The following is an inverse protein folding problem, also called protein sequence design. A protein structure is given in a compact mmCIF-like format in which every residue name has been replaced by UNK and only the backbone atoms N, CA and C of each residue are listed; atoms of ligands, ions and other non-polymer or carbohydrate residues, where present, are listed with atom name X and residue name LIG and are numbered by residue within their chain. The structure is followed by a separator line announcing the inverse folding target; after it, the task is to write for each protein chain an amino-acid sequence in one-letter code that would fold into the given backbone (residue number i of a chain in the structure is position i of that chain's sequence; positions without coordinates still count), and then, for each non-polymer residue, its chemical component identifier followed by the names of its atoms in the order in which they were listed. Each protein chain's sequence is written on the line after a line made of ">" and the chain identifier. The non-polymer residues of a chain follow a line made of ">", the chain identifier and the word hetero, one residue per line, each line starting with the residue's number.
data_IF_074966516099
#
_entry.id   IF_074966516099
#
_cell.length_a   1.000
_cell.length_b   1.000
_cell.length_c   1.000
_cell.angle_alpha   90.00
_cell.angle_beta   90.00
_cell.angle_gamma   90.00
#
_symmetry.space_group_name_H-M   'P 1'
#
loop_
_entity.id
_entity.type
_entity.pdbx_description
1 polymer ?
#
# COMPACT_ATOMS: atom_id res chain seq x y z
N UNK A 1 -28.84 -1.64 -2.17
CA UNK A 1 -28.43 -0.85 -2.44
C UNK A 1 -28.39 0.65 -1.81
N UNK A 2 -27.52 1.29 -0.81
CA UNK A 2 -27.71 2.39 -0.17
C UNK A 2 -28.29 3.95 -1.58
N UNK A 3 -29.38 4.32 -1.60
CA UNK A 3 -29.17 5.23 -2.70
C UNK A 3 -28.05 6.73 -2.32
N UNK A 4 -27.18 6.34 -3.18
CA UNK A 4 -26.25 7.83 -2.89
C UNK A 4 -27.10 9.00 -2.89
N UNK A 5 -26.46 9.93 -1.81
CA UNK A 5 -27.36 10.63 -1.52
C UNK A 5 -26.60 11.99 -2.80
N UNK A 6 -27.34 13.06 -3.18
CA UNK A 6 -26.35 13.63 -4.29
C UNK A 6 -25.42 14.92 -3.95
N UNK A 7 -23.94 14.73 -4.14
CA UNK A 7 -23.18 15.18 -3.59
C UNK A 7 -22.03 15.65 -4.51
N UNK A 8 -21.73 17.05 -4.20
CA UNK A 8 -20.26 17.58 -4.64
C UNK A 8 -19.42 16.97 -3.99
N UNK A 9 -18.37 16.38 -4.90
CA UNK A 9 -17.03 15.58 -4.56
C UNK A 9 -16.15 16.93 -4.83
N UNK A 10 -15.24 17.19 -3.95
CA UNK A 10 -14.21 18.58 -3.84
C UNK A 10 -12.84 17.93 -3.67
N UNK A 11 -11.90 18.03 -4.46
CA UNK A 11 -10.27 17.25 -4.51
C UNK A 11 -9.78 18.28 -2.85
N UNK A 12 -9.17 16.84 -2.10
CA UNK A 12 -7.96 17.67 -1.20
C UNK A 12 -6.77 18.26 -2.12
N UNK A 13 -6.94 19.44 -1.58
CA UNK A 13 -5.95 20.59 -2.13
C UNK A 13 -4.25 20.63 -1.25
N UNK A 14 -4.46 20.15 -0.01
CA UNK A 14 -3.83 20.08 0.92
C UNK A 14 -1.86 19.73 0.72
N UNK A 15 -1.85 18.73 0.06
CA UNK A 15 -0.89 18.52 -0.70
C UNK A 15 -0.09 19.04 -1.95
N UNK A 16 -1.34 19.67 -2.30
CA UNK A 16 -0.54 20.41 -3.84
C UNK A 16 -0.34 22.14 -3.52
N UNK A 17 -0.43 22.73 -2.03
CA UNK A 17 -0.28 24.25 -2.19
C UNK A 17 1.59 24.00 -1.40
N UNK A 18 2.21 22.91 -1.03
CA UNK A 18 3.52 22.61 -1.09
C UNK A 18 4.80 22.88 -2.21
N UNK A 19 4.36 23.69 -3.06
CA UNK A 19 4.84 23.55 -4.30
C UNK A 19 6.71 23.56 -4.03
N UNK A 20 6.98 23.86 -2.92
CA UNK A 20 8.39 24.33 -2.57
C UNK A 20 9.15 22.63 -2.18
N UNK A 21 8.72 22.11 -1.56
CA UNK A 21 9.34 21.03 -0.91
C UNK A 21 8.81 19.70 -2.19
N UNK A 22 7.99 20.33 -2.97
CA UNK A 22 7.41 19.37 -3.97
C UNK A 22 8.58 19.46 -5.27
N UNK A 23 8.68 20.33 -5.59
CA UNK A 23 10.37 20.80 -6.35
C UNK A 23 11.34 20.38 -6.12
N UNK A 24 11.49 20.18 -4.65
CA UNK A 24 12.89 19.78 -3.77
C UNK A 24 12.77 18.49 -3.94
N UNK A 25 12.08 17.62 -3.99
CA UNK A 25 11.68 16.02 -3.93
C UNK A 25 11.68 15.96 -5.50
N UNK A 26 10.99 16.30 -6.47
CA UNK A 26 10.51 16.10 -7.96
C UNK A 26 12.61 16.32 -8.50
N UNK A 27 13.28 17.15 -7.67
CA UNK A 27 14.88 17.40 -8.17
C UNK A 27 15.61 16.56 -7.48
N UNK A 28 15.73 15.84 -6.44
CA UNK A 28 16.30 15.26 -5.61
C UNK A 28 16.34 13.56 -5.88
N UNK A 29 15.28 13.22 -7.32
CA UNK A 29 14.41 11.88 -8.04
C UNK A 29 14.85 12.04 -9.30
N UNK A 30 15.53 12.78 -9.68
CA UNK A 30 15.49 13.41 -11.40
C UNK A 30 16.14 12.32 -11.77
N UNK A 31 17.09 12.16 -11.18
CA UNK A 31 18.04 11.42 -11.77
C UNK A 31 17.94 9.73 -11.44
N UNK A 32 16.81 9.27 -10.72
CA UNK A 32 16.66 7.99 -10.08
C UNK A 32 15.66 7.02 -10.94
N UNK A 33 16.31 6.01 -11.18
CA UNK A 33 14.29 4.91 -11.82
C UNK A 33 13.82 4.54 -10.99
N UNK A 34 12.64 5.52 -11.03
CA UNK A 34 11.24 5.68 -10.30
C UNK A 34 10.16 4.90 -10.81
N UNK A 35 10.49 3.93 -12.10
CA UNK A 35 9.81 3.52 -12.57
C UNK A 35 8.44 2.66 -11.38
N UNK A 36 7.20 2.78 -11.58
CA UNK A 36 6.42 2.23 -11.17
C UNK A 36 4.82 1.79 -11.51
N UNK A 37 4.84 0.08 -10.81
CA UNK A 37 3.62 0.03 -11.60
C UNK A 37 2.75 -0.38 -10.21
N UNK A 38 1.81 0.27 -10.54
CA UNK A 38 0.11 0.39 -9.50
C UNK A 38 -0.67 -0.92 -9.58
N UNK A 39 -0.70 -1.46 -8.78
CA UNK A 39 -1.89 -2.68 -8.75
C UNK A 39 -2.70 -2.08 -8.20
N UNK A 40 -3.99 -2.29 -8.59
CA UNK A 40 -5.35 -2.12 -8.25
C UNK A 40 -6.22 -3.86 -8.24
N UNK A 41 -6.06 -4.51 -7.15
CA UNK A 41 -7.54 -5.52 -7.24
C UNK A 41 -8.74 -4.66 -7.35
N UNK A 42 -9.40 -5.31 -8.02
CA UNK A 42 -11.00 -4.34 -7.96
C UNK A 42 -12.15 -5.60 -8.26
N UNK A 43 -13.25 -5.31 -7.40
CA UNK A 43 -14.48 -5.95 -8.00
C UNK A 43 -15.20 -5.48 -9.37
N UNK A 44 -14.43 -4.37 -9.99
CA UNK A 44 -15.38 -3.66 -10.72
C UNK A 44 -15.41 -2.53 -10.98
N UNK A 45 -15.82 -1.64 -9.53
CA UNK A 45 -16.67 -0.48 -9.39
C UNK A 45 -15.33 -0.08 -8.60
N UNK A 46 -15.24 1.68 -8.27
CA UNK A 46 -14.42 2.25 -7.55
C UNK A 46 -15.09 3.63 -7.32
N UNK A 47 -15.81 4.01 -6.60
CA UNK A 47 -16.01 5.01 -5.44
C UNK A 47 -15.51 6.47 -6.64
N UNK A 48 -16.29 7.40 -6.85
CA UNK A 48 -15.93 8.79 -7.68
C UNK A 48 -15.41 9.23 -6.33
N UNK A 49 -15.75 9.16 -4.90
CA UNK A 49 -14.37 9.71 -3.87
C UNK A 49 -13.07 9.35 -4.13
N UNK A 50 -13.27 8.29 -4.27
CA UNK A 50 -11.66 7.65 -4.09
C UNK A 50 -11.00 8.16 -5.91
N UNK A 51 -11.81 7.94 -6.86
CA UNK A 51 -11.19 8.01 -8.20
C UNK A 51 -11.29 9.80 -8.10
N UNK A 52 -11.11 10.54 -7.35
CA UNK A 52 -11.09 12.00 -7.49
C UNK A 52 -9.75 12.13 -6.80
N UNK A 53 -9.61 11.20 -5.57
CA UNK A 53 -7.93 10.71 -4.88
C UNK A 53 -6.97 10.43 -5.84
N UNK A 54 -7.22 9.11 -6.22
CA UNK A 54 -6.00 9.15 -7.77
C UNK A 54 -6.13 9.69 -8.80
N UNK A 55 -6.62 10.32 -9.12
CA UNK A 55 -6.58 11.61 -10.58
C UNK A 55 -5.60 12.33 -9.76
N UNK A 56 -5.93 12.94 -8.31
CA UNK A 56 -4.43 13.98 -8.00
C UNK A 56 -3.48 13.09 -7.50
N UNK A 57 -3.43 12.05 -7.42
CA UNK A 57 -1.87 11.15 -7.47
C UNK A 57 -0.61 11.82 -8.37
N UNK A 58 0.15 12.01 -7.73
CA UNK A 58 1.18 13.02 -8.27
C UNK A 58 2.48 12.01 -8.28
N UNK A 59 2.95 11.82 -9.63
CA UNK A 59 4.04 10.51 -10.06
C UNK A 59 5.04 12.18 -10.72
N UNK A 60 6.58 11.36 -10.23
CA UNK A 60 6.86 12.23 -11.02
C UNK A 60 7.62 12.04 -12.10
N UNK A 61 8.34 13.17 -12.08
CA UNK A 61 7.94 13.91 -13.72
C UNK A 61 9.79 12.88 -14.39
N UNK A 62 9.49 12.58 -15.86
CA UNK A 62 9.48 11.40 -16.43
C UNK A 62 10.41 10.07 -16.03
N UNK A 63 9.25 9.89 -15.42
CA UNK A 63 9.29 8.33 -14.40
C UNK A 63 7.58 7.62 -15.27
N UNK A 64 8.47 6.54 -15.65
CA UNK A 64 7.29 5.32 -16.52
C UNK A 64 6.11 5.19 -14.90
N UNK A 65 5.32 5.15 -15.40
CA UNK A 65 3.86 4.94 -14.00
C UNK A 65 2.66 4.21 -14.95
N UNK A 66 2.59 3.20 -14.34
CA UNK A 66 1.02 2.49 -15.34
C UNK A 66 0.49 1.72 -13.94
N UNK A 67 -0.95 1.95 -14.36
CA UNK A 67 -1.63 1.16 -13.19
C UNK A 67 -2.04 -0.17 -14.07
N UNK A 68 -2.40 -1.37 -13.35
CA UNK A 68 -2.97 -2.48 -13.97
C UNK A 68 -3.96 -2.95 -12.95
N UNK A 69 -5.22 -2.94 -13.31
CA UNK A 69 -6.39 -3.30 -12.56
C UNK A 69 -6.15 -4.87 -12.69
N UNK A 70 -6.81 -5.77 -11.62
CA UNK A 70 -6.82 -7.13 -10.80
C UNK A 70 -8.20 -7.18 -10.96
N UNK A 71 -9.43 -7.88 -11.69
CA UNK A 71 -10.80 -7.41 -11.62
C UNK A 71 -11.15 -8.99 -11.05
N UNK A 72 -12.32 -8.65 -10.15
CA UNK A 72 -13.10 -9.84 -10.06
C UNK A 72 -12.02 -11.38 -9.47
N UNK A 73 -11.01 -11.10 -8.50
CA UNK A 73 -10.43 -12.25 -7.85
C UNK A 73 -9.98 -11.83 -6.35
N UNK A 74 -10.06 -12.84 -5.56
CA UNK A 74 -9.44 -12.47 -4.30
C UNK A 74 -8.64 -11.59 -4.11
N UNK A 75 -8.38 -11.32 -3.24
CA UNK A 75 -7.38 -9.82 -3.13
C UNK A 75 -5.72 -10.49 -3.20
N UNK A 76 -5.61 -11.10 -2.26
CA UNK A 76 -4.25 -12.01 -2.56
C UNK A 76 -4.31 -12.94 -3.91
N UNK A 77 -4.80 -13.69 -4.67
CA UNK A 77 -4.62 -13.93 -5.48
C UNK A 77 -4.42 -12.70 -6.61
N UNK A 78 -5.35 -11.93 -6.75
CA UNK A 78 -4.95 -10.68 -7.37
C UNK A 78 -3.89 -9.94 -7.39
N UNK A 79 -2.64 -9.83 -6.26
CA UNK A 79 -1.41 -9.24 -5.90
C UNK A 79 -0.51 -10.35 -6.87
N UNK A 80 -0.67 -11.93 -5.98
CA UNK A 80 0.52 -12.73 -6.51
C UNK A 80 0.03 -12.84 -8.23
N UNK A 81 -1.15 -13.40 -8.83
CA UNK A 81 -1.28 -13.44 -9.88
C UNK A 81 -0.97 -12.19 -10.69
N UNK A 82 -1.09 -11.26 -10.53
CA UNK A 82 -0.57 -10.08 -11.41
C UNK A 82 1.02 -9.69 -11.24
N UNK A 83 1.35 -9.64 -10.41
CA UNK A 83 2.79 -9.96 -9.93
C UNK A 83 3.60 -10.85 -10.61
N UNK A 84 3.08 -12.17 -10.61
CA UNK A 84 4.09 -13.08 -11.49
C UNK A 84 4.09 -12.88 -12.66
N UNK A 85 2.68 -12.60 -13.35
CA UNK A 85 2.92 -11.90 -15.35
C UNK A 85 3.97 -10.79 -15.23
N UNK A 86 4.09 -9.30 -14.44
CA UNK A 86 4.42 -8.36 -14.39
C UNK A 86 5.95 -9.48 -14.53
N UNK A 87 6.64 -9.97 -13.46
CA UNK A 87 7.56 -10.78 -13.48
C UNK A 87 8.03 -11.27 -15.28
N UNK A 88 7.01 -12.09 -15.55
CA UNK A 88 7.41 -12.90 -16.85
C UNK A 88 7.34 -12.34 -17.81
N UNK A 89 6.82 -10.82 -17.73
CA UNK A 89 6.95 -10.05 -19.08
C UNK A 89 8.10 -9.51 -19.03
N UNK A 90 9.02 -9.39 -20.16
CA UNK A 90 10.49 -8.80 -20.38
C UNK A 90 10.55 -6.62 -20.06
N UNK A 91 9.51 -6.03 -20.09
CA UNK A 91 9.61 -4.58 -20.29
C UNK A 91 9.18 -4.77 -19.06
N UNK A 92 7.78 -5.67 -18.58
CA UNK A 92 7.73 -4.72 -17.02
C UNK A 92 8.40 -5.02 -15.81
N UNK A 93 9.19 -6.18 -15.51
CA UNK A 93 10.01 -6.48 -15.48
C UNK A 93 11.23 -6.01 -14.49
N UNK A 94 11.33 -4.82 -15.65
CA UNK A 94 12.51 -3.97 -15.37
C UNK A 94 12.11 -2.74 -14.49
N UNK A 95 11.05 -2.55 -14.37
CA UNK A 95 10.08 -1.36 -13.34
C UNK A 95 11.46 -1.75 -12.07
N UNK A 96 11.05 -0.64 -11.29
CA UNK A 96 11.96 -0.43 -10.34
C UNK A 96 10.81 -0.78 -9.20
N UNK A 97 9.75 -0.69 -8.67
CA UNK A 97 8.68 -0.46 -7.81
C UNK A 97 7.67 -1.25 -8.35
N UNK A 98 6.78 -1.85 -7.14
CA UNK A 98 5.54 -2.26 -7.31
C UNK A 98 4.91 -1.17 -6.14
N UNK A 99 3.74 -0.01 -6.37
CA UNK A 99 2.82 0.38 -5.87
C UNK A 99 1.90 -0.80 -5.37
N UNK A 100 0.77 -0.91 -4.23
CA UNK A 100 -0.56 -1.48 -4.10
C UNK A 100 -1.71 -0.62 -3.93
N UNK A 101 -2.51 -0.42 -4.32
CA UNK A 101 -3.22 0.56 -4.16
C UNK A 101 -4.83 -0.45 -4.20
N UNK A 102 -5.62 -0.43 -3.21
CA UNK A 102 -6.87 -0.34 -2.97
C UNK A 102 -7.90 0.09 -3.48
N UNK A 103 -9.15 -0.48 -3.91
CA UNK A 103 -10.41 0.11 -4.70
C UNK A 103 -10.85 0.90 -3.51
N UNK A 104 -10.72 1.35 -2.04
CA UNK A 104 -11.41 2.15 -1.34
C UNK A 104 -10.63 2.98 -0.43
N UNK A 105 -9.23 3.26 -0.73
CA UNK A 105 -8.29 3.53 -0.22
C UNK A 105 -7.87 4.86 -1.19
N UNK A 106 -7.65 6.24 -0.56
CA UNK A 106 -7.82 7.70 -0.78
C UNK A 106 -6.26 7.99 -0.68
N UNK A 107 -5.50 8.07 -1.38
CA UNK A 107 -4.03 8.52 -0.54
C UNK A 107 -3.67 10.45 -0.97
N UNK A 108 -3.28 10.89 -0.52
CA UNK A 108 -3.04 12.45 -0.57
C UNK A 108 -2.56 12.26 -1.85
N UNK A 109 -2.21 14.11 -2.50
CA UNK A 109 -2.15 13.85 -3.69
C UNK A 109 0.08 13.61 -3.58
N UNK A 110 0.29 14.26 -2.82
CA UNK A 110 1.95 14.17 -2.57
C UNK A 110 2.43 12.40 -1.72
N UNK A 111 1.29 11.25 -1.56
CA UNK A 111 1.89 10.55 -1.06
C UNK A 111 2.62 9.62 -1.64
N UNK A 112 2.29 9.40 -3.03
CA UNK A 112 3.59 8.54 -3.92
C UNK A 112 5.55 9.09 -3.65
N UNK A 113 5.20 10.50 -3.94
CA UNK A 113 6.24 11.33 -3.58
C UNK A 113 6.70 10.86 -2.40
N UNK A 114 6.24 10.86 -1.60
CA UNK A 114 7.10 10.50 0.23
C UNK A 114 7.18 9.46 0.35
N UNK A 115 6.32 8.25 0.05
CA UNK A 115 6.81 6.79 -0.29
C UNK A 115 8.20 6.27 -0.85
N UNK A 116 8.71 7.59 -2.18
CA UNK A 116 10.01 7.37 -2.57
C UNK A 116 11.42 7.61 -1.41
N UNK A 117 10.65 8.43 -0.49
CA UNK A 117 11.92 9.61 0.08
C UNK A 117 13.00 8.28 0.52
N UNK A 118 12.15 7.31 1.31
CA UNK A 118 13.06 6.22 2.18
C UNK A 118 13.37 5.25 1.58
N UNK A 119 12.71 5.09 0.22
CA UNK A 119 13.14 3.90 -0.08
C UNK A 119 14.79 3.24 -0.48
N UNK A 120 16.06 3.71 -0.27
CA UNK A 120 17.08 3.55 -0.11
C UNK A 120 17.68 2.72 1.73
N UNK A 121 16.57 2.77 2.54
CA UNK A 121 16.51 2.50 3.46
C UNK A 121 15.74 1.06 4.13
N UNK A 122 14.67 0.97 3.40
CA UNK A 122 13.67 0.33 3.72
C UNK A 122 13.19 -0.77 1.89
N UNK A 123 12.91 -1.42 2.49
CA UNK A 123 12.51 -2.45 0.90
C UNK A 123 11.08 -2.37 0.87
N UNK A 124 9.86 -2.09 1.68
CA UNK A 124 8.77 -1.65 1.42
C UNK A 124 8.58 -0.74 2.50
N UNK A 125 7.78 0.47 2.30
CA UNK A 125 7.11 1.57 2.63
C UNK A 125 5.36 1.74 2.80
N UNK A 126 5.07 1.66 3.56
CA UNK A 126 3.69 1.86 3.46
C UNK A 126 3.29 3.19 4.15
N UNK A 127 1.90 3.95 3.98
CA UNK A 127 1.05 5.10 4.42
C UNK A 127 0.43 4.28 5.75
N UNK A 128 0.35 5.44 6.52
CA UNK A 128 -0.97 5.62 7.92
C UNK A 128 -2.40 5.15 7.35
N UNK A 129 -2.73 4.35 7.28
CA UNK A 129 -4.40 4.44 7.57
C UNK A 129 -5.12 3.39 8.23
N UNK A 130 -6.16 3.60 8.98
CA UNK A 130 -6.98 2.80 9.70
C UNK A 130 -7.93 1.61 9.07
N UNK A 131 -8.56 0.23 9.66
CA UNK A 131 -9.73 -0.20 9.68
C UNK A 131 -11.06 0.59 9.48
N UNK A 132 -12.32 -0.18 8.60
CA UNK A 132 -13.22 0.85 9.18
C UNK A 132 -14.29 0.61 10.12
N UNK A 133 -14.97 1.39 10.82
CA UNK A 133 -15.47 1.66 11.97
C UNK A 133 -14.83 2.18 12.93
N UNK A 134 -15.92 2.34 14.08
CA UNK A 134 -15.26 3.52 15.22
C UNK A 134 -14.26 2.88 16.08
N UNK A 135 -14.04 1.47 15.98
CA UNK A 135 -13.15 1.13 16.37
C UNK A 135 -11.58 0.82 15.72
N UNK A 136 -11.48 1.69 14.33
CA UNK A 136 -10.44 1.18 13.55
C UNK A 136 -9.49 1.20 13.99
N UNK A 137 -8.61 0.09 13.88
CA UNK A 137 -6.92 -0.05 14.24
C UNK A 137 -5.99 0.37 13.35
N UNK A 138 -5.11 0.77 12.94
CA UNK A 138 -3.99 1.11 12.36
C UNK A 138 -3.56 0.49 11.43
N UNK A 139 -3.14 0.07 10.17
CA UNK A 139 -2.61 -0.77 9.34
C UNK A 139 -0.98 -0.96 9.66
N UNK A 140 -0.69 -0.53 10.66
CA UNK A 140 0.79 -0.74 10.71
C UNK A 140 0.86 -1.85 11.84
N UNK A 141 1.69 -2.52 11.87
CA UNK A 141 1.93 -4.19 12.82
C UNK A 141 3.10 -4.26 13.13
N UNK A 142 3.26 -4.34 14.46
CA UNK A 142 4.49 -5.30 14.81
C UNK A 142 5.93 -4.28 15.16
N UNK A 143 6.24 -3.76 16.40
CA UNK A 143 7.22 -3.10 16.42
C UNK A 143 8.47 -3.75 16.50
N UNK A 144 9.39 -3.63 15.63
CA UNK A 144 10.50 -4.09 14.89
C UNK A 144 11.51 -4.22 16.33
N UNK A 145 11.21 -3.83 17.50
CA UNK A 145 12.26 -3.79 18.51
C UNK A 145 11.26 -4.80 19.81
N UNK A 146 10.50 -5.00 19.50
CA UNK A 146 9.70 -6.30 20.25
C UNK A 146 9.74 -7.65 19.79
N UNK A 147 10.32 -8.68 20.63
CA UNK A 147 10.54 -9.75 20.32
C UNK A 147 9.43 -10.95 21.09
N UNK A 148 8.53 -12.00 21.02
CA UNK A 148 8.93 -12.51 19.94
C UNK A 148 8.12 -11.63 18.51
N UNK A 149 8.85 -12.22 17.04
CA UNK A 149 8.08 -10.88 15.66
C UNK A 149 6.68 -10.98 16.31
N UNK A 150 6.23 -9.78 15.86
CA UNK A 150 4.70 -9.75 15.72
C UNK A 150 3.81 -9.65 15.28
N UNK A 151 2.54 -9.14 14.92
CA UNK A 151 2.12 -8.37 14.23
C UNK A 151 0.00 -7.55 14.66
N UNK A 152 0.90 -7.11 15.95
CA UNK A 152 -0.08 -6.71 16.63
C UNK A 152 -0.11 -5.01 16.06
N UNK A 153 -1.39 -4.14 15.97
CA UNK A 153 -1.20 -3.20 15.28
C UNK A 153 -1.22 -2.22 16.70
N UNK A 154 0.03 -1.26 16.16
CA UNK A 154 0.12 -0.07 16.50
C UNK A 154 0.18 1.50 16.05
N UNK A 155 -0.20 2.19 16.43
CA UNK A 155 -0.35 3.58 16.63
C UNK A 155 1.48 4.33 16.03
N UNK A 156 2.08 4.31 14.80
CA UNK A 156 3.59 4.92 14.81
C UNK A 156 3.42 6.31 15.03
N UNK A 157 4.37 6.52 15.82
CA UNK A 157 4.90 8.50 16.29
C UNK A 157 4.46 9.39 14.49
N UNK A 158 4.00 10.13 15.11
CA UNK A 158 3.25 11.19 14.32
C UNK A 158 4.46 11.72 13.38
N UNK A 159 4.07 11.85 12.24
CA UNK A 159 4.66 12.56 11.18
C UNK A 159 6.04 12.12 11.42
N UNK A 160 6.21 10.67 11.29
CA UNK A 160 7.19 9.80 10.84
C UNK A 160 7.43 8.81 9.96
N UNK A 161 8.60 7.73 9.97
CA UNK A 161 8.72 6.60 9.20
C UNK A 161 9.81 5.89 9.97
N UNK A 162 8.20 5.17 10.77
CA UNK A 162 8.98 4.29 11.36
C UNK A 162 8.85 3.07 11.27
N UNK A 163 9.86 1.82 11.79
CA UNK A 163 10.08 0.65 11.17
C UNK A 163 9.00 -0.28 12.25
N UNK A 164 8.21 -1.01 11.35
CA UNK A 164 7.67 -2.24 11.54
C UNK A 164 7.70 -3.76 11.12
N UNK A 165 6.61 -4.24 11.35
CA UNK A 165 6.83 -5.91 11.04
C UNK A 165 6.01 -5.84 10.21
N UNK A 166 5.02 -5.17 9.62
CA UNK A 166 3.73 -5.85 8.81
C UNK A 166 3.16 -4.16 8.44
N UNK A 167 2.51 -4.11 7.25
CA UNK A 167 1.93 -2.95 6.68
C UNK A 167 0.57 -3.55 6.11
N UNK A 168 -0.78 -2.56 6.14
CA UNK A 168 -1.90 -3.12 4.94
C UNK A 168 -1.07 -2.70 3.68
N UNK A 169 -1.75 -2.63 2.82
CA UNK A 169 -1.89 -2.97 1.66
C UNK A 169 -2.12 -1.97 0.80
N UNK A 170 -3.50 -1.25 1.20
CA UNK A 170 -3.73 0.53 1.01
C UNK A 170 -3.67 1.16 -0.19
N UNK A 171 -2.29 1.46 -0.04
CA UNK A 171 -1.04 2.23 -0.08
C UNK A 171 0.29 2.04 -0.02
N UNK A 172 0.88 1.03 -0.24
CA UNK A 172 2.37 0.56 -0.03
C UNK A 172 2.92 0.43 -0.90
N UNK A 173 4.49 1.20 -1.19
CA UNK A 173 5.36 1.15 -2.20
C UNK A 173 6.53 -0.45 -1.63
N UNK A 174 6.71 -1.11 -2.86
CA UNK A 174 7.09 -2.51 -2.77
C UNK A 174 8.41 -2.07 -3.89
N UNK A 175 9.66 -2.93 -3.27
CA UNK A 175 10.86 -2.60 -4.00
C UNK A 175 10.89 -3.87 -5.02
N UNK A 176 10.80 -3.96 -6.27
CA UNK A 176 10.48 -4.74 -7.63
C UNK A 176 11.46 -6.21 -7.14
N UNK A 177 12.66 -6.40 -6.54
CA UNK A 177 13.38 -6.99 -6.75
C UNK A 177 13.27 -7.97 -5.44
N UNK A 178 12.26 -7.64 -4.60
CA UNK A 178 11.90 -8.54 -3.66
C UNK A 178 11.21 -9.72 -3.78
N UNK A 179 10.70 -9.64 -5.05
CA UNK A 179 9.57 -10.59 -5.57
C UNK A 179 10.13 -11.61 -6.78
N UNK A 180 11.56 -10.91 -7.26
CA UNK A 180 12.31 -11.74 -7.89
C UNK A 180 13.29 -12.58 -6.94
N UNK A 181 13.59 -12.41 -5.67
CA UNK A 181 14.16 -13.06 -5.24
C UNK A 181 13.60 -14.84 -5.18
N UNK A 182 13.88 -15.69 -5.24
CA UNK A 182 13.97 -17.11 -5.54
C UNK A 182 13.67 -17.61 -4.44
N UNK A 183 14.02 -17.41 -2.95
CA UNK A 183 13.77 -17.73 -1.84
C UNK A 183 12.52 -16.98 -1.48
N UNK A 184 11.73 -15.81 -2.01
CA UNK A 184 10.62 -15.83 -1.51
C UNK A 184 9.38 -16.54 -1.83
N UNK A 185 8.84 -17.32 -0.21
CA UNK A 185 7.44 -18.15 -1.26
C UNK A 185 6.50 -17.58 -1.94
N UNK A 186 6.09 -18.60 -2.50
CA UNK A 186 4.64 -18.16 -3.53
C UNK A 186 3.62 -19.05 -3.12
N UNK A 187 2.17 -18.76 -3.11
CA UNK A 187 1.99 -17.40 -3.79
C UNK A 187 2.65 -16.26 -2.68
N UNK A 188 3.05 -14.94 -3.50
CA UNK A 188 3.71 -14.20 -2.82
C UNK A 188 2.55 -13.65 -1.48
N UNK A 189 1.40 -13.74 -1.29
CA UNK A 189 -0.15 -13.30 -1.24
C UNK A 189 -0.96 -14.25 -1.00
N UNK A 190 -1.03 -14.71 0.30
CA UNK A 190 -1.87 -16.13 0.55
C UNK A 190 -2.79 -15.52 1.68
N UNK A 191 -4.20 -15.35 2.04
CA UNK A 191 -4.59 -15.52 3.02
C UNK A 191 -4.93 -17.07 3.62
N UNK A 192 -4.53 -17.14 4.76
CA UNK A 192 -4.22 -18.54 5.38
C UNK A 192 -5.14 -18.65 6.95
N UNK A 193 -5.76 -19.78 6.64
CA UNK A 193 -6.76 -19.86 8.07
C UNK A 193 -5.89 -21.42 8.65
N UNK A 194 -6.00 -21.04 9.82
CA UNK A 194 -5.62 -22.62 10.67
C UNK A 194 -6.51 -22.29 12.34
N UNK A 195 -7.37 -23.77 11.89
CA UNK A 195 -7.73 -24.19 13.32
C UNK A 195 -6.40 -24.03 14.07
N UNK A 196 -7.04 -23.56 15.58
CA UNK A 196 -6.09 -23.58 16.90
C UNK A 196 -6.82 -23.88 18.27
N UNK A 197 -6.47 -25.35 17.73
CA UNK A 197 -7.33 -26.26 19.30
C UNK A 197 -7.76 -25.22 20.65
N UNK A 198 -8.63 -24.68 20.94
CA UNK A 198 -8.82 -23.94 22.24
C UNK A 198 -9.24 -22.71 21.55
N UNK A 199 -9.04 -22.09 20.38
CA UNK A 199 -8.67 -20.51 20.53
C UNK A 199 -9.73 -20.59 19.04
N UNK A 200 -10.15 -21.55 18.25
CA UNK A 200 -11.13 -21.25 17.38
C UNK A 200 -9.93 -21.38 15.60
N UNK A 201 -10.74 -20.39 15.45
CA UNK A 201 -9.84 -19.84 13.49
C UNK A 201 -9.26 -18.78 13.64
N UNK A 202 -7.53 -19.02 13.28
CA UNK A 202 -6.40 -17.76 13.26
C UNK A 202 -6.72 -17.39 11.49
N UNK A 203 -7.14 -16.50 11.47
CA UNK A 203 -7.04 -16.46 10.06
C UNK A 203 -5.69 -15.26 10.09
N UNK A 204 -4.80 -15.61 9.10
CA UNK A 204 -3.61 -14.75 8.67
C UNK A 204 -3.91 -13.85 7.47
N UNK A 205 -4.12 -12.77 7.48
CA UNK A 205 -4.41 -12.22 6.28
C UNK A 205 -3.02 -12.23 5.30
N UNK A 206 -3.33 -12.00 4.21
CA UNK A 206 -2.55 -11.75 2.29
C UNK A 206 -0.96 -11.06 2.71
N UNK A 207 -1.51 -9.56 3.63
CA UNK A 207 -0.02 -8.89 3.42
C UNK A 207 0.50 -9.38 4.47
N UNK A 208 -0.27 -9.79 5.96
CA UNK A 208 0.69 -10.15 7.05
C UNK A 208 1.25 -11.45 6.61
N UNK A 209 1.02 -12.73 5.79
CA UNK A 209 1.69 -13.57 5.40
C UNK A 209 2.74 -12.99 4.67
N UNK A 210 2.90 -12.56 3.77
CA UNK A 210 3.92 -12.11 3.08
C UNK A 210 4.85 -11.05 3.72
N UNK A 211 4.68 -10.57 4.98
CA UNK A 211 5.53 -9.36 5.80
C UNK A 211 6.47 -10.80 6.69
N UNK A 212 5.71 -11.78 6.89
CA UNK A 212 6.23 -12.80 7.78
C UNK A 212 7.84 -13.62 7.17
N UNK A 213 7.16 -14.04 5.38
CA UNK A 213 8.62 -14.65 4.97
C UNK A 213 9.14 -14.01 4.62
N UNK A 214 9.10 -12.87 4.00
CA UNK A 214 9.63 -11.58 3.86
C UNK A 214 11.00 -10.99 4.85
N UNK A 215 10.17 -10.88 6.07
CA UNK A 215 10.99 -10.71 7.14
C UNK A 215 12.26 -11.84 7.41
N UNK A 216 11.62 -12.70 7.40
CA UNK A 216 12.87 -14.23 7.79
C UNK A 216 13.48 -14.06 6.43
N UNK A 217 13.44 -13.45 5.09
CA UNK A 217 14.78 -13.15 4.52
C UNK A 217 15.45 -11.72 4.83
N UNK A 218 14.87 -11.22 5.82
CA UNK A 218 15.62 -9.63 5.87
C UNK A 218 15.07 -8.48 5.44
N UNK A 219 14.45 -8.58 4.69
CA UNK A 219 13.75 -7.03 4.29
C UNK A 219 13.25 -5.97 5.86
N UNK A 220 13.43 -5.11 5.09
CA UNK A 220 13.23 -4.19 6.25
C UNK A 220 11.54 -3.47 5.70
N UNK A 221 10.85 -2.90 6.63
CA UNK A 221 9.50 -2.37 6.44
C UNK A 221 9.09 -1.36 7.16
N UNK A 222 8.66 -0.24 6.71
CA UNK A 222 8.36 1.08 7.38
C UNK A 222 7.08 1.79 7.19
N UNK A 223 6.02 2.24 8.41
CA UNK A 223 5.17 2.75 8.38
C UNK A 223 5.37 4.49 7.64
N UNK A 224 4.97 5.07 7.04
CA UNK A 224 5.09 6.27 6.90
C UNK A 224 3.81 7.34 7.12
N UNK A 225 3.62 8.11 8.60
CA UNK A 225 2.84 8.39 9.17
C UNK A 225 2.29 10.07 8.97
N UNK A 226 3.40 10.26 8.03
CA UNK A 226 3.34 11.78 7.30
C UNK A 226 2.56 11.44 5.91
N UNK A 227 1.82 10.11 5.76
CA UNK A 227 1.08 9.90 4.55
C UNK A 227 -0.22 9.41 5.36
N UNK A 228 -1.23 10.16 4.97
CA UNK A 228 -2.69 9.72 6.32
C UNK A 228 -3.48 9.26 4.95
N UNK A 229 -3.91 8.23 4.88
CA UNK A 229 -4.78 7.46 3.86
C UNK A 229 -6.25 7.62 3.92
N UNK A 230 -6.97 7.95 3.08
CA UNK A 230 -8.30 7.69 3.85
C UNK A 230 -8.93 6.17 3.14
N UNK A 231 -10.15 5.86 4.05
CA UNK A 231 -10.13 4.41 3.73
C UNK A 231 -12.04 4.62 3.72
N UNK A 232 -12.26 4.58 2.51
CA UNK A 232 -13.97 4.59 2.48
C UNK A 232 -14.54 3.75 2.77
N UNK A 233 -15.82 3.61 3.23
CA UNK A 233 -16.67 2.81 3.62
C UNK A 233 -17.90 2.82 2.58
N UNK A 234 -18.17 1.83 1.96
CA UNK A 234 -19.39 2.15 1.00
C UNK A 234 -20.49 1.87 1.52
N UNK A 235 -20.76 0.69 2.70
CA UNK A 235 -22.36 1.30 3.00
C UNK A 235 -22.20 2.20 4.07
N UNK A 236 -21.85 3.27 4.63
CA UNK A 236 -22.02 4.37 5.62
C UNK A 236 -22.08 5.59 5.01
N UNK A 237 -21.22 5.65 3.75
CA UNK A 237 -20.44 6.77 2.78
C UNK A 237 -19.27 7.37 3.39
N UNK A 238 -18.43 7.29 4.38
CA UNK A 238 -17.47 8.01 5.41
C UNK A 238 -16.44 7.11 4.70
N UNK A 239 -15.64 8.54 5.34
CA UNK A 239 -14.24 8.48 4.94
C UNK A 239 -13.50 8.46 6.35
N UNK A 240 -13.00 6.76 6.61
CA UNK A 240 -11.86 7.10 7.99
C UNK A 240 -10.54 7.18 7.75
#
# INVERSE_FOLDING_TARGET
>A
MSQIKPQIVIPNYEGRHNTIEYKENLEKNAYKDLSTICIVPSRGVVPAKVVQSWMNIMSPMNQKFIRIFALGMEVGAAYSSTIEQILANPELSKYKYILTLEEDNAPPPDGLLKLYDHMDKYDVIGALYWTKGIEGKPMCYGRHDVFPVNFVPFMPDADTVTRCNGLGMGFTLFKMDIFKNPSLPKPFFETVQKVVPGQGVQAYTQDLRFFENASKLGYKFACDSRIRVGHYDYENDEMW
#
